data_IF_938005331175
#
_entry.id   IF_938005331175
#
_cell.length_a   1.000
_cell.length_b   1.000
_cell.length_c   1.000
_cell.angle_alpha   90.00
_cell.angle_beta   90.00
_cell.angle_gamma   90.00
#
_symmetry.space_group_name_H-M   'P 1'
#
loop_
_entity.id
_entity.type
_entity.pdbx_description
1 polymer ?
#
# COMPACT_ATOMS: atom_id res chain seq x y z
N UNK A 1 8.67 -16.22 -0.05
CA UNK A 1 7.83 -15.13 0.11
C UNK A 1 8.36 -14.21 -0.96
N UNK A 2 7.79 -13.83 -2.07
CA UNK A 2 8.55 -12.89 -2.69
C UNK A 2 8.80 -11.55 -2.32
N UNK A 3 7.94 -10.76 -1.20
CA UNK A 3 7.99 -9.57 -0.54
C UNK A 3 9.10 -10.09 0.50
N UNK A 4 9.48 -11.01 0.65
CA UNK A 4 10.44 -11.24 1.98
C UNK A 4 11.57 -11.74 1.13
N UNK A 5 11.73 -12.30 -0.18
CA UNK A 5 12.85 -12.68 -0.61
C UNK A 5 13.67 -11.65 -1.77
N UNK A 6 12.93 -10.45 -1.99
CA UNK A 6 13.27 -9.10 -2.97
C UNK A 6 13.74 -7.94 -1.62
N UNK A 7 14.90 -7.54 -1.73
CA UNK A 7 14.84 -5.75 -1.30
C UNK A 7 14.10 -5.15 -2.46
N UNK A 8 12.91 -4.55 -2.27
CA UNK A 8 12.08 -3.78 -3.60
C UNK A 8 11.61 -2.18 -2.65
N UNK A 9 11.88 -1.42 -3.64
CA UNK A 9 11.51 0.05 -3.19
C UNK A 9 10.06 0.12 -3.16
N UNK A 10 9.16 -0.38 -3.85
CA UNK A 10 7.81 -0.27 -3.69
C UNK A 10 7.24 -1.53 -4.07
N UNK A 11 6.32 -2.11 -3.34
CA UNK A 11 5.20 -3.12 -3.80
C UNK A 11 4.37 -2.67 -4.12
N UNK A 12 3.31 -3.15 -5.35
CA UNK A 12 2.06 -2.78 -5.25
C UNK A 12 1.29 -4.20 -5.48
N UNK A 13 0.13 -4.18 -4.82
CA UNK A 13 -0.69 -5.44 -4.43
C UNK A 13 -1.85 -5.36 -4.91
N UNK A 14 -2.92 -5.40 -5.38
CA UNK A 14 -4.32 -5.85 -5.87
C UNK A 14 -5.00 -6.96 -5.20
N UNK A 15 -6.39 -6.66 -4.97
CA UNK A 15 -7.15 -8.06 -4.26
C UNK A 15 -6.78 -9.17 -2.69
N UNK A 16 -5.71 -7.48 -2.31
CA UNK A 16 -5.86 -8.33 -0.64
C UNK A 16 -6.05 -8.56 0.22
N UNK A 17 -7.70 -8.52 -0.30
CA UNK A 17 -8.96 -9.43 0.85
C UNK A 17 -8.24 -9.28 2.38
N UNK A 18 -7.45 -7.74 2.57
CA UNK A 18 -7.28 -7.26 3.79
C UNK A 18 -8.44 -6.41 4.64
N UNK A 19 -8.73 -6.54 6.25
CA UNK A 19 -9.36 -5.48 6.47
C UNK A 19 -8.90 -5.23 7.56
N UNK A 20 -9.50 -3.87 8.24
CA UNK A 20 -9.16 -3.71 9.77
C UNK A 20 -8.45 -4.32 10.56
N UNK A 21 -8.71 -5.16 10.71
CA UNK A 21 -7.84 -6.03 11.96
C UNK A 21 -6.42 -6.63 11.76
N UNK A 22 -6.43 -6.53 10.67
CA UNK A 22 -4.89 -7.06 10.20
C UNK A 22 -3.68 -5.72 10.02
N UNK A 23 -2.81 -5.61 10.99
CA UNK A 23 -1.87 -4.57 11.01
C UNK A 23 -0.98 -4.78 10.07
N UNK A 24 -0.58 -3.34 9.57
CA UNK A 24 0.67 -3.27 8.75
C UNK A 24 1.98 -3.94 8.98
N UNK A 25 2.22 -4.14 10.38
CA UNK A 25 3.56 -4.56 10.74
C UNK A 25 3.29 -6.83 10.49
N UNK A 26 2.00 -6.83 10.25
CA UNK A 26 1.59 -8.01 9.85
C UNK A 26 2.20 -8.45 8.61
N UNK A 27 1.98 -7.54 7.87
CA UNK A 27 2.14 -7.84 6.40
C UNK A 27 3.80 -7.36 5.91
N UNK A 28 4.12 -6.83 6.59
CA UNK A 28 5.62 -6.11 5.79
C UNK A 28 6.67 -5.47 7.22
N UNK A 29 7.80 -5.84 7.01
CA UNK A 29 8.72 -5.68 8.00
C UNK A 29 8.86 -3.99 8.24
N UNK A 30 9.11 -3.21 9.41
CA UNK A 30 8.89 -1.67 9.92
C UNK A 30 9.66 -1.01 9.13
N UNK A 31 10.47 -1.39 7.96
CA UNK A 31 11.60 -0.92 6.77
C UNK A 31 10.53 -0.55 5.74
N UNK A 32 9.19 -0.52 6.09
CA UNK A 32 7.99 -0.32 4.82
C UNK A 32 6.57 1.05 5.47
N UNK A 33 6.49 1.97 4.56
CA UNK A 33 5.20 2.77 4.59
C UNK A 33 4.26 2.56 3.71
N UNK A 34 3.07 1.45 4.52
CA UNK A 34 2.01 0.70 3.96
C UNK A 34 1.29 1.85 3.75
N UNK A 35 1.05 2.05 2.70
CA UNK A 35 -0.73 2.93 1.89
C UNK A 35 -1.75 1.84 1.24
N UNK A 36 -2.75 1.86 2.17
CA UNK A 36 -3.96 0.92 1.50
C UNK A 36 -5.11 1.39 1.58
N UNK A 37 -6.18 1.04 1.03
CA UNK A 37 -7.48 0.89 1.05
C UNK A 37 -8.18 -0.74 1.31
N UNK A 38 -8.52 -0.76 2.21
CA UNK A 38 -9.32 -1.87 2.60
C UNK A 38 -10.83 -1.55 2.85
N UNK A 39 -11.85 -2.53 2.22
CA UNK A 39 -13.42 -2.46 2.43
C UNK A 39 -13.84 -3.26 3.62
N UNK A 40 -14.75 -2.95 3.99
CA UNK A 40 -15.05 -2.76 4.79
C UNK A 40 -16.21 -4.33 5.14
N UNK A 41 -16.72 -4.44 3.84
CA UNK A 41 -17.57 -6.07 3.19
C UNK A 41 -16.97 -6.72 2.85
N UNK A 42 -17.40 -7.81 2.99
CA UNK A 42 -16.75 -9.54 2.43
C UNK A 42 -16.72 -9.53 0.83
N UNK A 43 -16.83 -8.39 0.06
CA UNK A 43 -16.31 -8.39 -1.59
C UNK A 43 -14.63 -8.52 -1.43
N UNK A 44 -14.27 -9.90 -2.47
CA UNK A 44 -12.95 -9.76 -2.50
C UNK A 44 -12.00 -8.35 -2.92
N UNK A 45 -12.21 -7.24 -2.55
CA UNK A 45 -11.56 -5.94 -3.39
C UNK A 45 -10.42 -5.78 -2.11
N UNK A 46 -9.31 -5.01 -2.57
CA UNK A 46 -8.74 -3.85 -2.28
C UNK A 46 -7.15 -4.20 -2.58
N UNK A 47 -6.42 -2.88 -2.23
CA UNK A 47 -4.97 -2.28 -2.81
C UNK A 47 -4.39 -1.96 -1.64
N UNK A 48 -3.28 -2.31 -2.02
CA UNK A 48 -1.81 -1.67 -1.57
C UNK A 48 -1.13 -1.45 -1.89
N UNK A 49 -0.36 -0.37 -1.42
CA UNK A 49 1.25 -0.01 -2.13
C UNK A 49 2.12 0.18 -0.81
N UNK A 50 3.50 -0.83 -0.86
CA UNK A 50 4.26 -0.62 0.35
C UNK A 50 5.32 0.27 -0.03
N UNK A 51 5.89 1.42 0.41
CA UNK A 51 7.13 2.13 -0.04
C UNK A 51 8.37 1.88 1.26
N UNK A 52 9.44 1.72 0.53
CA UNK A 52 10.27 1.60 1.66
C UNK A 52 10.74 2.82 2.37
N UNK A 53 10.48 2.98 3.64
CA UNK A 53 11.46 4.03 4.39
C UNK A 53 12.57 4.88 4.00
N UNK A 54 13.10 4.59 3.21
CA UNK A 54 14.28 5.29 2.28
C UNK A 54 13.71 6.42 1.26
N UNK A 55 12.64 6.20 0.95
CA UNK A 55 11.99 6.68 0.02
C UNK A 55 10.91 8.00 0.91
N UNK A 56 10.74 9.10 0.58
CA UNK A 56 9.51 9.99 0.82
C UNK A 56 8.45 9.92 0.26
N UNK A 57 7.44 9.50 1.04
CA UNK A 57 6.41 8.83 0.28
C UNK A 57 5.03 9.76 0.82
N UNK A 58 3.88 9.69 -0.03
CA UNK A 58 2.71 10.91 0.45
C UNK A 58 1.46 10.48 -0.05
N UNK A 59 0.71 9.48 0.85
CA UNK A 59 -0.62 9.24 0.33
C UNK A 59 -1.97 10.53 -0.57
N UNK A 60 -1.68 10.65 -1.24
CA UNK A 60 -2.46 12.06 -1.95
C UNK A 60 -4.17 11.66 -1.77
N UNK A 61 -4.96 12.20 -1.51
CA UNK A 61 -6.63 12.67 -1.30
C UNK A 61 -6.99 12.14 -3.04
N UNK A 62 -7.90 11.12 -2.31
CA UNK A 62 -9.19 10.83 -3.51
C UNK A 62 -9.33 11.76 -4.06
N UNK A 63 -10.01 11.57 -5.26
CA UNK A 63 -11.41 12.83 -5.93
C UNK A 63 -12.72 11.47 -5.36
N UNK A 64 -13.78 12.06 -4.83
CA UNK A 64 -14.55 12.25 -3.80
C UNK A 64 -15.19 11.23 -4.61
N UNK A 65 -15.64 10.58 -5.66
CA UNK A 65 -16.00 9.76 -6.46
C UNK A 65 -15.57 8.03 -6.36
N UNK A 66 -16.62 7.55 -4.97
CA UNK A 66 -16.49 6.37 -4.18
C UNK A 66 -16.12 5.31 -5.70
N UNK A 67 -16.42 5.38 -6.28
CA UNK A 67 -16.74 3.99 -7.52
C UNK A 67 -15.31 3.08 -7.64
N UNK A 68 -14.12 3.48 -7.18
CA UNK A 68 -13.42 3.14 -7.32
C UNK A 68 -12.00 2.67 -5.88
N UNK A 69 -11.57 1.03 -6.14
CA UNK A 69 -10.18 1.17 -5.17
C UNK A 69 -9.41 1.73 -5.79
N UNK A 70 -8.67 2.82 -5.39
CA UNK A 70 -7.19 3.27 -5.57
C UNK A 70 -6.67 3.43 -4.50
N UNK A 71 -5.07 3.48 -4.30
CA UNK A 71 -4.52 4.18 -3.26
C UNK A 71 -3.44 4.99 -4.38
N UNK A 72 -3.44 6.15 -4.01
CA UNK A 72 -2.62 6.91 -4.96
C UNK A 72 -1.20 7.72 -3.81
N UNK A 73 -0.67 6.98 -4.68
CA UNK A 73 0.98 7.60 -3.82
C UNK A 73 1.73 8.69 -4.28
N UNK A 74 2.07 9.79 -4.08
CA UNK A 74 3.36 10.35 -4.33
C UNK A 74 4.59 10.06 -3.84
N UNK A 75 5.61 9.70 -4.61
CA UNK A 75 6.86 9.82 -4.24
C UNK A 75 7.85 10.54 -4.51
N UNK A 76 8.97 11.27 -3.80
CA UNK A 76 9.83 11.71 -4.50
C UNK A 76 10.93 10.77 -4.50
N UNK A 77 11.59 11.05 -5.87
CA UNK A 77 12.37 9.78 -6.23
C UNK A 77 13.91 10.74 -5.98
N UNK A 78 15.29 10.13 -5.65
CA UNK A 78 15.94 10.76 -5.68
C UNK A 78 16.80 11.15 -7.31
N UNK A 79 17.62 12.48 -7.63
CA UNK A 79 17.46 12.83 -8.59
C UNK A 79 19.32 12.21 -8.78
N UNK A 80 19.10 11.01 -9.73
CA UNK A 80 20.71 10.87 -10.25
C UNK A 80 21.62 12.49 -11.00
#
# INVERSE_FOLDING_TARGET
DIAYSCDLDVICITETLLNGSIANSELFPYTYDIHRQDRKDRTPVGVLIAVKNDLVSRELSKPIDHEFEAVIVELDLPRD
#
